data_IF_067058317765
#
_entry.id   IF_067058317765
#
_cell.length_a   1.000
_cell.length_b   1.000
_cell.length_c   1.000
_cell.angle_alpha   90.00
_cell.angle_beta   90.00
_cell.angle_gamma   90.00
#
_symmetry.space_group_name_H-M   'P 1'
#
loop_
_entity.id
_entity.type
_entity.pdbx_description
1 polymer ?
#
# COMPACT_ATOMS: atom_id res chain seq x y z
N UNK A 1 -12.60 3.86 22.29
CA UNK A 1 -13.92 3.56 21.35
C UNK A 1 -13.79 2.17 20.69
N UNK A 2 -14.70 1.51 20.67
CA UNK A 2 -14.66 0.74 20.19
C UNK A 2 -14.29 0.42 18.71
N UNK A 3 -13.89 -0.29 17.74
CA UNK A 3 -14.00 0.10 16.14
C UNK A 3 -15.38 -0.40 15.98
N UNK A 4 -16.14 0.19 14.59
CA UNK A 4 -16.80 0.24 14.31
C UNK A 4 -17.33 -0.81 13.77
N UNK A 5 -18.55 -1.45 13.39
CA UNK A 5 -18.53 -3.16 13.57
C UNK A 5 -18.43 -2.91 11.76
N UNK A 6 -17.64 -3.71 10.88
CA UNK A 6 -17.47 -4.17 9.81
C UNK A 6 -18.33 -3.93 8.83
N UNK A 7 -18.45 -2.95 7.81
CA UNK A 7 -19.68 -3.74 7.03
C UNK A 7 -18.96 -4.81 6.33
N UNK A 8 -20.17 -5.88 6.48
CA UNK A 8 -20.28 -7.37 5.98
C UNK A 8 -19.97 -7.70 4.13
N UNK A 9 -19.78 -6.27 3.48
CA UNK A 9 -19.70 -7.06 2.78
C UNK A 9 -18.18 -5.77 1.32
N UNK A 10 -17.77 -5.12 2.78
CA UNK A 10 -16.75 -4.22 1.80
C UNK A 10 -15.51 -4.70 0.84
N UNK A 11 -15.37 -4.40 -0.16
CA UNK A 11 -13.96 -4.45 -0.88
C UNK A 11 -12.62 -3.83 -0.14
N UNK A 12 -11.42 -4.05 -0.03
CA UNK A 12 -10.66 -4.04 0.48
C UNK A 12 -9.69 -3.47 -1.05
N UNK A 13 -8.85 -2.65 -0.85
CA UNK A 13 -7.93 -2.36 -2.28
C UNK A 13 -6.19 -2.45 -1.30
N UNK A 14 -5.22 -3.28 -1.93
CA UNK A 14 -3.72 -2.91 -1.65
C UNK A 14 -3.10 -2.34 -2.55
N UNK A 15 -2.51 -1.36 -2.61
CA UNK A 15 -1.63 -0.41 -3.15
C UNK A 15 -0.41 -0.99 -2.86
N UNK A 16 0.33 -1.45 -3.95
CA UNK A 16 1.93 -2.18 -4.02
C UNK A 16 3.24 -1.58 -5.11
N UNK A 17 4.10 -1.27 -4.71
CA UNK A 17 5.19 -0.68 -5.95
C UNK A 17 4.67 -0.57 -7.43
N UNK A 18 4.73 -2.21 -7.15
CA UNK A 18 5.05 -3.06 -8.81
C UNK A 18 4.69 -4.56 -8.74
N UNK A 19 4.81 -5.33 -10.03
CA UNK A 19 4.19 -6.44 -10.43
C UNK A 19 5.47 -7.20 -9.22
N UNK A 20 5.34 -8.24 -8.84
CA UNK A 20 5.90 -9.26 -8.20
C UNK A 20 7.15 -9.75 -9.59
N UNK A 21 7.87 -9.97 -10.34
CA UNK A 21 8.82 -10.90 -10.78
C UNK A 21 8.53 -12.39 -9.79
N UNK A 22 7.89 -13.00 -9.06
CA UNK A 22 7.74 -14.48 -8.38
C UNK A 22 6.41 -14.41 -8.20
N UNK A 23 5.88 -15.45 -7.56
CA UNK A 23 4.33 -16.16 -7.30
C UNK A 23 3.89 -15.34 -6.42
N UNK A 24 4.69 -14.55 -5.49
CA UNK A 24 3.89 -13.33 -4.66
C UNK A 24 3.54 -13.94 -3.79
N UNK A 25 3.33 -15.54 -2.61
CA UNK A 25 2.15 -16.10 -2.64
C UNK A 25 2.59 -15.37 -1.14
N UNK A 26 3.59 -15.04 -0.11
CA UNK A 26 3.59 -15.16 1.11
C UNK A 26 3.53 -13.10 1.17
N UNK A 27 3.14 -12.28 0.03
CA UNK A 27 2.75 -11.03 -0.13
C UNK A 27 1.56 -11.55 0.17
N UNK A 28 0.61 -12.09 -1.07
CA UNK A 28 -0.81 -12.92 -0.86
C UNK A 28 -1.59 -12.68 0.11
N UNK A 29 -0.96 -13.68 0.89
CA UNK A 29 -0.69 -13.72 2.52
C UNK A 29 -1.33 -13.47 3.42
N UNK A 30 -0.53 -12.14 3.53
CA UNK A 30 -0.33 -11.17 4.60
C UNK A 30 -1.29 -9.97 3.61
N UNK A 31 -1.83 -9.48 2.69
CA UNK A 31 -3.07 -9.10 2.41
C UNK A 31 -4.05 -9.52 3.24
N UNK A 32 -4.45 -11.31 2.33
CA UNK A 32 -5.68 -11.47 2.35
C UNK A 32 -5.49 -11.64 4.19
N UNK A 33 -4.42 -11.72 5.25
CA UNK A 33 -4.66 -11.55 6.59
C UNK A 33 -4.88 -10.12 7.08
N UNK A 34 -4.53 -8.65 6.12
CA UNK A 34 -4.75 -7.95 6.45
C UNK A 34 -6.45 -7.60 6.66
N UNK A 35 -6.84 -7.82 5.37
CA UNK A 35 -8.59 -8.04 4.91
C UNK A 35 -9.32 -8.13 5.99
N UNK A 36 -8.78 -10.00 6.52
CA UNK A 36 -9.73 -10.74 7.71
C UNK A 36 -9.26 -9.49 9.17
N UNK A 37 -8.20 -9.32 9.27
CA UNK A 37 -8.03 -8.24 10.35
C UNK A 37 -8.99 -6.97 10.88
N UNK A 38 -9.14 -6.68 9.16
CA UNK A 38 -9.90 -5.86 9.38
C UNK A 38 -11.61 -5.52 8.75
N UNK A 39 -11.81 -6.93 8.50
CA UNK A 39 -12.85 -7.25 8.69
C UNK A 39 -13.94 -7.27 7.51
N UNK A 40 -12.71 -6.87 6.00
CA UNK A 40 -13.45 -6.50 5.08
C UNK A 40 -13.58 -8.12 4.03
N UNK A 41 -14.63 -8.09 3.51
CA UNK A 41 -15.64 -9.33 2.67
C UNK A 41 -14.69 -9.80 1.53
N UNK A 42 -13.45 -9.35 0.55
CA UNK A 42 -12.34 -9.26 -0.53
C UNK A 42 -11.90 -7.62 -0.65
N UNK A 43 -11.16 -8.79 -1.22
CA UNK A 43 -9.40 -7.94 -1.32
C UNK A 43 -8.97 -8.06 -2.57
N UNK A 44 -8.79 -6.51 -3.10
CA UNK A 44 -7.68 -7.22 -4.85
C UNK A 44 -6.17 -6.06 -4.38
N UNK A 45 -5.36 -6.45 -5.20
CA UNK A 45 -4.41 -5.49 -5.41
C UNK A 45 -4.04 -4.72 -6.90
N UNK A 46 -3.63 -4.03 -6.39
CA UNK A 46 -3.14 -2.87 -7.68
C UNK A 46 -1.96 -2.04 -7.50
N UNK A 47 -0.76 -1.55 -8.40
CA UNK A 47 0.20 -1.26 -8.30
C UNK A 47 0.44 0.34 -9.01
N UNK A 48 1.10 0.76 -7.89
CA UNK A 48 2.03 2.26 -7.94
C UNK A 48 2.73 2.10 -9.48
N UNK A 49 3.17 1.49 -9.91
CA UNK A 49 3.72 1.19 -10.98
C UNK A 49 3.67 0.25 -11.95
N UNK A 50 3.37 0.24 -13.13
CA UNK A 50 2.73 -1.66 -13.77
C UNK A 50 4.04 -2.54 -14.19
N UNK A 51 5.76 -2.05 -14.35
CA UNK A 51 6.35 -3.07 -15.04
C UNK A 51 7.05 -3.95 -13.97
N UNK A 52 7.06 -4.89 -13.84
CA UNK A 52 7.87 -5.88 -13.10
C UNK A 52 9.40 -5.68 -12.95
N UNK A 53 9.47 -5.39 -11.75
CA UNK A 53 11.06 -5.00 -11.54
C UNK A 53 11.53 -6.11 -10.32
N UNK A 54 12.70 -7.11 -10.33
CA UNK A 54 13.03 -7.46 -8.88
C UNK A 54 12.96 -6.81 -7.52
N UNK A 55 13.36 -5.11 -7.93
CA UNK A 55 14.08 -4.82 -6.44
C UNK A 55 13.50 -3.10 -6.43
N UNK A 56 13.69 -2.30 -6.09
CA UNK A 56 13.13 -0.81 -6.25
C UNK A 56 14.31 -0.15 -7.08
N UNK A 57 15.61 -0.63 -6.83
CA UNK A 57 16.72 0.08 -8.30
C UNK A 57 16.00 -0.41 -9.48
N UNK A 58 15.30 -1.48 -9.92
CA UNK A 58 14.56 -1.82 -11.19
C UNK A 58 13.75 -0.52 -11.65
N UNK A 59 13.24 -0.31 -10.53
CA UNK A 59 11.96 1.00 -10.98
C UNK A 59 12.23 2.10 -11.06
N UNK A 60 13.98 2.80 -10.83
CA UNK A 60 15.07 3.53 -10.52
C UNK A 60 15.13 3.65 -12.52
N UNK A 61 15.72 2.22 -13.08
CA UNK A 61 15.70 2.45 -14.62
C UNK A 61 14.43 2.06 -15.22
N UNK A 62 13.64 1.56 -14.98
CA UNK A 62 12.26 1.21 -15.70
C UNK A 62 11.31 2.56 -15.59
N UNK A 63 11.21 3.30 -14.52
CA UNK A 63 10.41 4.12 -14.08
C UNK A 63 11.22 5.93 -14.67
N UNK A 64 12.19 5.87 -15.46
CA UNK A 64 12.56 6.93 -15.57
C UNK A 64 11.81 7.54 -16.56
N UNK A 65 10.93 6.45 -17.61
CA UNK A 65 9.90 6.95 -18.60
C UNK A 65 8.57 6.66 -18.06
N UNK A 66 7.36 8.07 -18.91
CA UNK A 66 6.40 8.07 -17.94
C UNK A 66 5.50 6.83 -18.34
N UNK A 67 5.76 6.10 -19.26
CA UNK A 67 4.72 4.71 -19.79
C UNK A 67 4.38 3.62 -18.33
N UNK A 68 4.51 3.24 -17.75
CA UNK A 68 5.04 2.28 -16.66
C UNK A 68 4.10 3.31 -15.46
N UNK A 69 4.29 4.49 -15.81
CA UNK A 69 3.37 5.07 -14.73
C UNK A 69 1.80 5.44 -14.76
N UNK A 70 1.82 5.71 -16.12
CA UNK A 70 0.31 6.04 -16.88
C UNK A 70 -0.21 5.05 -17.15
N UNK A 71 0.37 3.60 -17.36
CA UNK A 71 -0.48 2.73 -17.45
C UNK A 71 -0.92 1.86 -16.13
N UNK A 72 -0.26 2.25 -15.23
CA UNK A 72 -1.07 1.62 -14.02
C UNK A 72 -1.82 2.89 -13.20
N UNK A 73 -2.00 4.31 -14.31
CA UNK A 73 -3.20 4.89 -13.53
C UNK A 73 -4.45 4.35 -13.89
N UNK A 74 -4.38 3.68 -15.04
CA UNK A 74 -5.58 3.16 -15.40
C UNK A 74 -6.19 1.78 -14.59
N UNK A 75 -5.36 1.19 -14.46
CA UNK A 75 -5.52 -0.17 -13.27
C UNK A 75 -5.70 0.77 -12.05
N UNK A 76 -4.82 1.51 -11.56
CA UNK A 76 -5.78 2.31 -10.48
C UNK A 76 -6.91 2.80 -9.97
N UNK A 77 -7.56 3.34 -11.12
CA UNK A 77 -8.25 3.89 -11.16
C UNK A 77 -9.72 3.19 -10.81
N UNK A 78 -9.59 1.69 -11.83
CA UNK A 78 -10.67 1.24 -11.59
C UNK A 78 -10.40 0.34 -10.48
N UNK A 79 -9.64 -0.25 -9.86
CA UNK A 79 -9.51 -0.46 -8.74
C UNK A 79 -9.97 0.83 -7.79
N UNK A 80 -9.59 1.91 -7.83
CA UNK A 80 -10.42 2.99 -6.79
C UNK A 80 -11.58 2.87 -6.23
N UNK A 81 -12.70 2.62 -7.94
CA UNK A 81 -14.09 2.91 -8.05
C UNK A 81 -14.52 1.52 -7.53
N UNK A 82 -13.83 0.67 -6.92
CA UNK A 82 -14.55 -0.04 -6.69
C UNK A 82 -14.70 -0.34 -4.75
N UNK A 83 -13.53 0.19 -4.46
CA UNK A 83 -13.37 0.17 -3.18
C UNK A 83 -13.83 1.14 -2.35
N UNK A 84 -14.23 0.16 -0.87
CA UNK A 84 -14.33 0.63 0.11
C UNK A 84 -13.17 1.54 0.55
N UNK A 85 -11.67 0.76 0.86
CA UNK A 85 -10.49 1.15 1.51
C UNK A 85 -10.08 0.97 0.93
N UNK A 86 -8.75 1.59 1.01
CA UNK A 86 -7.36 1.05 0.80
C UNK A 86 -6.28 1.05 1.62
N UNK A 87 -5.13 -0.18 1.72
CA UNK A 87 -4.26 -0.07 2.70
C UNK A 87 -2.89 0.82 1.28
N UNK A 88 -2.21 1.01 1.77
CA UNK A 88 -0.72 1.85 1.23
C UNK A 88 0.42 1.38 1.73
N UNK A 89 1.08 0.46 0.51
CA UNK A 89 2.07 -0.53 0.97
C UNK A 89 3.02 -1.25 0.23
N UNK A 90 3.51 0.42 -0.90
CA UNK A 90 4.24 0.72 -1.69
C UNK A 90 5.51 0.44 -1.67
N UNK A 91 5.83 0.22 0.28
CA UNK A 91 7.22 0.39 0.47
C UNK A 91 7.84 2.31 1.26
N UNK A 92 8.43 2.62 2.06
CA UNK A 92 9.13 3.48 2.46
C UNK A 92 10.24 3.50 1.73
N UNK A 93 10.09 3.18 0.67
CA UNK A 93 11.74 3.75 -0.30
C UNK A 93 11.06 4.17 -1.86
N UNK A 94 12.04 5.72 -1.51
CA UNK A 94 11.98 5.94 -3.21
C UNK A 94 12.67 5.67 -4.13
N UNK A 95 12.54 5.68 -5.77
CA UNK A 95 13.28 5.27 -6.59
C UNK A 95 14.45 6.58 -6.45
N UNK A 96 15.20 6.88 -7.35
CA UNK A 96 16.11 7.88 -7.39
C UNK A 96 16.27 8.15 -8.68
N UNK A 97 17.01 9.49 -9.31
CA UNK A 97 16.98 10.65 -10.56
C UNK A 97 15.25 10.66 -10.53
N UNK A 98 15.30 10.47 -12.54
CA UNK A 98 14.05 10.60 -12.74
C UNK A 98 12.51 10.17 -12.21
N UNK A 99 13.18 9.12 -12.14
CA UNK A 99 11.81 7.90 -11.50
C UNK A 99 11.23 8.30 -10.24
N UNK A 100 12.11 9.16 -9.67
CA UNK A 100 11.51 9.66 -8.26
C UNK A 100 10.76 11.03 -8.39
N UNK A 101 10.84 11.69 -9.64
CA UNK A 101 10.12 12.78 -9.57
C UNK A 101 8.33 12.03 -10.29
N UNK A 102 8.33 11.30 -11.10
CA UNK A 102 7.33 10.53 -11.44
C UNK A 102 6.95 9.48 -10.70
N UNK A 103 7.47 9.05 -9.61
CA UNK A 103 7.20 8.26 -8.42
C UNK A 103 6.15 9.18 -7.27
N UNK A 104 6.76 10.49 -7.46
CA UNK A 104 6.20 11.72 -5.99
C UNK A 104 4.90 12.22 -7.10
N UNK A 105 4.87 12.35 -8.57
CA UNK A 105 3.60 13.25 -8.86
C UNK A 105 2.83 11.81 -8.77
N UNK A 106 2.80 10.74 -9.00
CA UNK A 106 2.35 9.19 -9.40
C UNK A 106 1.24 9.36 -7.46
N UNK A 107 2.03 9.24 -6.74
CA UNK A 107 1.77 9.38 -5.31
C UNK A 107 0.78 10.63 -4.84
N UNK A 108 0.54 11.81 -5.45
CA UNK A 108 0.30 12.79 -5.43
C UNK A 108 -1.15 13.03 -5.91
N UNK A 109 -1.02 12.28 -7.51
CA UNK A 109 -2.33 12.10 -8.39
C UNK A 109 -2.81 10.95 -7.52
N UNK A 110 -2.46 9.91 -7.01
CA UNK A 110 -3.16 8.72 -6.30
C UNK A 110 -3.97 9.06 -5.28
N UNK A 111 -3.65 10.24 -4.21
CA UNK A 111 -3.57 10.43 -2.97
C UNK A 111 -5.11 11.69 -3.27
N UNK A 112 -4.99 12.74 -4.29
CA UNK A 112 -6.17 12.82 -4.96
C UNK A 112 -7.26 12.18 -5.49
N UNK A 113 -7.12 11.28 -5.92
CA UNK A 113 -8.00 10.15 -6.54
C UNK A 113 -8.57 9.47 -4.94
N UNK A 114 -7.75 9.42 -3.92
CA UNK A 114 -8.07 8.64 -3.00
C UNK A 114 -9.31 9.73 -2.11
N UNK A 115 -8.69 11.20 -2.14
CA UNK A 115 -9.27 11.66 -1.02
C UNK A 115 -10.78 11.82 -2.06
N UNK A 116 -11.15 12.30 -3.32
CA UNK A 116 -11.75 12.90 -4.21
C UNK A 116 -13.17 11.41 -4.22
N UNK A 117 -12.65 10.53 -3.68
CA UNK A 117 -13.59 9.13 -3.47
C UNK A 117 -13.84 9.15 -1.79
N UNK A 118 -13.15 10.03 -1.00
CA UNK A 118 -13.27 9.55 0.17
C UNK A 118 -12.90 8.36 0.87
N UNK A 119 -11.78 7.56 0.49
CA UNK A 119 -11.76 5.96 0.89
C UNK A 119 -11.40 5.90 2.24
N UNK A 120 -11.29 5.42 3.13
CA UNK A 120 -10.87 5.21 4.04
C UNK A 120 -9.15 4.33 3.90
N UNK A 121 -8.16 5.34 4.82
CA UNK A 121 -7.01 5.01 4.28
C UNK A 121 -6.46 4.04 5.65
N UNK A 122 -5.64 2.75 5.28
CA UNK A 122 -4.65 2.09 6.03
C UNK A 122 -3.36 2.24 5.94
N UNK A 123 -2.42 1.96 6.94
CA UNK A 123 -1.02 1.75 6.70
C UNK A 123 -0.58 1.20 7.91
N UNK A 124 0.72 0.76 7.73
CA UNK A 124 1.09 -0.23 9.20
C UNK A 124 1.99 1.38 9.55
N UNK A 125 1.54 1.13 11.41
CA UNK A 125 2.25 2.33 11.68
C UNK A 125 2.42 3.70 11.23
N UNK A 126 1.19 4.02 10.25
CA UNK A 126 1.09 5.27 9.49
C UNK A 126 2.48 5.50 8.81
N UNK A 127 2.88 4.49 8.21
CA UNK A 127 3.96 4.37 7.08
C UNK A 127 3.52 3.26 5.93
N UNK A 128 3.20 3.59 4.16
CA UNK A 128 3.28 2.70 3.98
C UNK A 128 4.20 1.48 3.18
N UNK A 129 4.15 0.81 4.36
CA UNK A 129 5.05 -0.39 4.71
C UNK A 129 4.50 -2.05 3.22
N UNK A 130 5.60 -2.14 3.00
CA UNK A 130 5.53 -3.08 2.06
C UNK A 130 5.37 -4.28 2.90
N UNK A 131 4.41 -5.31 2.27
CA UNK A 131 3.54 -6.44 3.07
C UNK A 131 4.97 -7.05 3.36
N UNK A 132 5.89 -7.48 2.39
CA UNK A 132 7.14 -8.09 2.55
C UNK A 132 7.68 -8.00 4.08
N UNK A 133 7.79 -6.78 4.63
CA UNK A 133 8.29 -6.55 5.57
C UNK A 133 7.23 -5.92 7.09
N UNK A 134 6.25 -6.77 7.18
CA UNK A 134 5.18 -6.37 8.21
C UNK A 134 5.76 -7.05 9.30
N UNK A 135 6.11 -8.49 8.86
CA UNK A 135 6.53 -9.21 10.18
C UNK A 135 7.86 -8.87 10.70
N UNK A 136 8.85 -8.16 10.35
CA UNK A 136 9.98 -7.61 10.46
C UNK A 136 9.63 -6.55 11.64
N UNK A 137 8.38 -5.65 11.10
CA UNK A 137 7.94 -4.61 11.83
C UNK A 137 6.86 -4.61 13.21
N UNK A 138 5.91 -5.91 12.64
CA UNK A 138 5.56 -6.07 13.92
C UNK A 138 6.38 -6.91 15.00
N UNK A 139 7.75 -7.91 14.62
CA UNK A 139 8.62 -7.94 15.82
C UNK A 139 9.11 -7.66 16.50
N UNK A 140 9.47 -6.67 15.67
CA UNK A 140 10.31 -5.19 16.38
C UNK A 140 9.56 -4.45 17.09
N UNK A 141 8.39 -4.49 17.38
CA UNK A 141 7.25 -3.18 17.71
C UNK A 141 6.60 -4.04 19.07
N UNK A 142 6.21 -5.43 18.91
CA UNK A 142 5.46 -6.39 19.50
C UNK A 142 6.55 -7.68 19.81
N UNK A 143 7.38 -7.77 20.22
CA UNK A 143 8.52 -8.90 20.09
C UNK A 143 7.66 -10.24 20.82
N UNK A 144 6.51 -9.59 22.20
CA UNK A 144 6.15 -11.00 22.56
C UNK A 144 4.56 -11.58 21.56
N UNK A 145 4.11 -10.85 21.20
CA UNK A 145 3.19 -11.01 20.03
C UNK A 145 3.56 -11.93 18.94
N UNK A 146 2.57 -13.09 18.39
CA UNK A 146 2.60 -13.74 16.57
C UNK A 146 2.50 -12.63 16.03
N UNK A 147 2.95 -12.86 14.55
CA UNK A 147 2.45 -11.90 13.52
C UNK A 147 0.86 -11.38 13.29
N UNK A 148 0.33 -12.58 13.62
CA UNK A 148 -1.27 -12.83 13.61
C UNK A 148 -1.76 -11.49 15.13
N UNK A 149 -1.30 -11.99 15.99
CA UNK A 149 -1.86 -11.05 17.09
C UNK A 149 -1.66 -9.44 17.10
N UNK A 150 -0.06 -9.68 16.75
CA UNK A 150 0.67 -7.95 16.66
C UNK A 150 -0.45 -7.23 15.39
N UNK A 151 -0.62 -7.88 14.10
CA UNK A 151 -1.31 -6.96 12.87
C UNK A 151 -2.33 -6.23 13.33
N UNK A 152 -3.51 -6.68 14.17
CA UNK A 152 -4.39 -5.24 14.67
C UNK A 152 -4.52 -3.86 14.98
N UNK A 153 -3.03 -3.97 15.98
CA UNK A 153 -2.40 -3.35 16.73
C UNK A 153 -1.23 -2.21 15.82
N UNK A 154 -0.66 -2.70 15.01
CA UNK A 154 0.06 -1.90 13.86
C UNK A 154 -0.89 -1.69 12.66
N UNK A 155 -1.75 -2.04 12.53
CA UNK A 155 -2.82 -1.46 11.46
C UNK A 155 -3.18 -0.05 12.17
N UNK A 156 -3.07 1.04 11.12
CA UNK A 156 -3.93 2.41 11.66
C UNK A 156 -4.54 2.91 10.58
N UNK A 157 -5.86 3.60 10.97
CA UNK A 157 -6.25 4.75 9.97
C UNK A 157 -5.38 5.81 10.08
N UNK A 158 -5.39 6.05 8.96
CA UNK A 158 -5.31 7.42 8.15
C UNK A 158 -5.89 8.61 8.07
N UNK A 159 -5.66 9.29 8.13
CA UNK A 159 -6.37 10.77 8.15
C UNK A 159 -6.03 11.15 6.68
N UNK A 160 -7.17 11.48 5.91
CA UNK A 160 -6.65 11.02 4.32
C UNK A 160 -6.41 13.23 4.25
N UNK A 161 -5.76 13.82 5.30
CA UNK A 161 -5.93 15.06 5.26
C UNK A 161 -3.87 15.24 4.80
N UNK A 162 -3.84 15.09 3.50
CA UNK A 162 -2.39 16.05 2.73
C UNK A 162 -1.25 15.58 2.85
N UNK A 163 -1.12 14.37 2.39
CA UNK A 163 0.02 14.11 1.99
C UNK A 163 0.46 12.93 2.20
N UNK A 164 0.47 11.73 1.25
CA UNK A 164 1.06 10.17 1.62
C UNK A 164 2.16 10.55 1.22
N UNK A 165 3.24 11.59 2.71
CA UNK A 165 4.60 11.55 2.74
C UNK A 165 5.15 10.50 2.98
N UNK A 166 6.64 9.90 2.14
CA UNK A 166 7.46 9.11 3.07
C UNK A 166 7.93 10.21 3.85
N UNK A 167 7.34 10.34 5.40
CA UNK A 167 8.56 10.41 6.15
C UNK A 167 9.78 9.14 6.61
N UNK A 168 10.86 10.15 5.97
CA UNK A 168 12.02 9.48 6.26
C UNK A 168 12.48 10.09 7.53
N UNK A 169 12.29 9.65 8.81
CA UNK A 169 13.08 10.22 9.33
C UNK A 169 14.87 9.82 9.11
N UNK A 170 15.31 10.67 8.86
CA UNK A 170 17.00 10.79 8.45
C UNK A 170 17.34 10.90 10.37
N UNK A 171 17.81 9.66 10.95
CA UNK A 171 18.75 9.18 11.80
C UNK A 171 20.16 8.78 11.06
#
# INVERSE_FOLDING_TARGET
MPPTPPRLDGHLLVILSNPPTTSGVRTLQRVQLARETLGYSSVSIANVFSISTYRTTGITTAGALPEGWLAARSELTAALDTADAVILAYGCQEPSGIARHHFRDQLAWLQTEIDALGLTIWMIDGQPRHPSRWHRHTHAQHPSLTFLEALPFVLKEVASTGRIANSVSTG
#
